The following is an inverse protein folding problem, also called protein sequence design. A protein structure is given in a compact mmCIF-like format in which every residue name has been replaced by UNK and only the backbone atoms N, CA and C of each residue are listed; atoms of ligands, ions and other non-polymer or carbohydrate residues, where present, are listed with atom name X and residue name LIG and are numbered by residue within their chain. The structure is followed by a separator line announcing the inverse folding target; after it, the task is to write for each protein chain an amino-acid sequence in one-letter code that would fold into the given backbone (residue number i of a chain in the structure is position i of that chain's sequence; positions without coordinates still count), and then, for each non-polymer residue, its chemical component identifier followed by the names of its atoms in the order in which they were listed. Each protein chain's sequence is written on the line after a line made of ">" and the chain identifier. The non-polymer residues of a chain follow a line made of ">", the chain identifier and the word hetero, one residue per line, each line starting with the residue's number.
data_IF_934977095627
#
_entry.id   IF_934977095627
#
_cell.length_a   1.000
_cell.length_b   1.000
_cell.length_c   1.000
_cell.angle_alpha   90.00
_cell.angle_beta   90.00
_cell.angle_gamma   90.00
#
_symmetry.space_group_name_H-M   'P 1'
#
loop_
_entity.id
_entity.type
_entity.pdbx_description
1 polymer ?
#
# COMPACT_ATOMS: atom_id res chain seq x y z
N UNK A 1 15.65 2.06 19.49
CA UNK A 1 14.58 3.11 20.04
C UNK A 1 14.14 2.95 18.36
N UNK A 2 12.98 2.49 18.00
CA UNK A 2 12.63 3.18 16.45
C UNK A 2 11.68 4.14 16.53
N UNK A 3 11.70 4.50 14.88
CA UNK A 3 11.00 6.00 14.78
C UNK A 3 10.06 5.58 13.71
N UNK A 4 8.77 5.60 13.79
CA UNK A 4 7.53 5.31 12.56
C UNK A 4 7.41 6.80 12.09
N UNK A 5 7.73 7.76 12.33
CA UNK A 5 7.14 9.44 12.67
C UNK A 5 8.77 10.10 11.69
N UNK A 6 8.92 9.53 10.80
CA UNK A 6 9.95 10.92 10.34
C UNK A 6 10.23 11.91 10.37
N UNK A 7 9.32 12.87 10.35
CA UNK A 7 8.86 14.34 10.79
C UNK A 7 9.52 14.69 11.98
N UNK A 8 9.20 14.17 12.96
CA UNK A 8 9.48 14.60 14.36
C UNK A 8 10.60 14.04 14.96
N UNK A 9 10.93 12.83 14.44
CA UNK A 9 11.82 11.90 15.50
C UNK A 9 13.50 11.83 14.95
N UNK A 10 13.19 12.43 13.31
CA UNK A 10 15.17 12.22 13.25
C UNK A 10 16.04 13.95 13.67
N UNK A 11 15.47 14.88 13.75
CA UNK A 11 15.73 16.01 14.45
C UNK A 11 16.59 15.49 16.20
N UNK A 12 15.06 15.00 16.73
CA UNK A 12 15.24 14.38 18.30
C UNK A 12 16.35 13.34 18.50
N UNK A 13 16.77 12.62 17.50
CA UNK A 13 17.59 11.69 17.25
C UNK A 13 19.23 12.31 17.48
N UNK A 14 19.25 13.75 16.61
CA UNK A 14 20.42 14.50 17.07
C UNK A 14 20.88 14.97 18.25
N UNK A 15 19.99 14.97 18.94
CA UNK A 15 19.77 15.43 19.93
C UNK A 15 20.16 15.04 21.49
N UNK A 16 20.25 13.41 21.07
CA UNK A 16 19.90 12.76 22.14
C UNK A 16 21.59 12.14 22.71
N UNK A 17 21.96 12.08 23.92
CA UNK A 17 23.61 11.72 24.47
C UNK A 17 23.38 10.67 25.11
N UNK A 18 22.32 9.56 24.88
CA UNK A 18 22.43 8.28 25.36
C UNK A 18 22.90 7.51 24.32
N UNK A 19 23.80 6.54 24.62
CA UNK A 19 24.31 5.23 23.21
C UNK A 19 23.39 4.41 23.14
N UNK A 20 22.15 4.54 22.27
CA UNK A 20 21.17 3.42 21.89
C UNK A 20 20.79 3.17 20.96
N UNK A 21 20.56 2.20 20.38
CA UNK A 21 20.48 1.97 19.05
C UNK A 21 19.51 2.72 18.27
N UNK A 22 19.36 3.57 17.11
CA UNK A 22 18.76 4.40 16.49
C UNK A 22 18.00 3.45 14.89
N UNK A 23 16.72 3.30 15.18
CA UNK A 23 16.40 2.69 13.97
C UNK A 23 15.28 3.57 12.88
N UNK A 24 15.55 4.02 11.98
CA UNK A 24 14.12 4.62 11.40
C UNK A 24 13.79 3.31 9.85
N UNK A 25 12.42 3.83 10.48
CA UNK A 25 11.59 2.70 9.51
C UNK A 25 10.85 3.54 8.44
N UNK A 26 10.79 2.92 7.20
CA UNK A 26 10.12 3.15 5.69
C UNK A 26 8.63 2.72 5.48
N UNK A 27 7.66 3.65 5.74
CA UNK A 27 6.28 3.27 5.49
C UNK A 27 5.74 3.40 4.47
N UNK A 28 6.59 4.18 3.30
CA UNK A 28 6.14 4.40 1.91
C UNK A 28 7.60 4.58 1.07
N UNK A 29 7.15 4.49 -0.37
CA UNK A 29 8.51 4.93 -1.41
C UNK A 29 9.04 5.54 -0.39
N UNK A 30 10.67 5.09 -0.80
CA UNK A 30 11.46 6.18 -0.99
C UNK A 30 12.06 7.23 -1.51
N UNK A 31 10.95 7.07 -2.95
CA UNK A 31 11.40 8.31 -4.11
C UNK A 31 9.90 9.06 -4.33
N UNK A 32 9.87 10.15 -4.51
CA UNK A 32 8.54 10.86 -4.42
C UNK A 32 7.65 10.20 -6.19
N UNK A 33 8.14 9.73 -6.84
CA UNK A 33 7.40 8.56 -7.84
C UNK A 33 7.36 7.08 -8.30
N UNK A 34 8.42 6.99 -6.90
CA UNK A 34 8.28 5.49 -6.41
C UNK A 34 9.21 4.69 -7.52
N UNK A 35 9.80 5.19 -8.13
CA UNK A 35 11.48 4.57 -9.33
C UNK A 35 12.47 4.60 -8.65
N UNK A 36 13.63 3.64 -8.88
CA UNK A 36 14.41 3.30 -8.44
C UNK A 36 15.46 5.05 -8.15
N UNK A 37 15.20 5.36 -9.20
CA UNK A 37 16.14 6.48 -10.27
C UNK A 37 15.03 7.94 -9.95
N UNK A 38 13.73 7.94 -8.69
CA UNK A 38 13.45 8.75 -8.60
C UNK A 38 14.04 10.07 -7.65
N UNK A 39 13.45 10.97 -7.51
CA UNK A 39 13.39 12.16 -6.86
C UNK A 39 13.09 11.66 -5.27
N UNK A 40 14.76 11.57 -4.04
CA UNK A 40 14.44 11.23 -2.77
C UNK A 40 13.44 12.40 -2.18
N UNK A 41 12.48 11.89 -1.45
CA UNK A 41 11.66 12.91 -0.48
C UNK A 41 12.78 13.79 0.24
N UNK A 42 12.30 14.64 0.64
CA UNK A 42 13.43 16.28 0.95
C UNK A 42 13.50 15.47 2.58
N UNK A 43 12.25 14.98 3.68
CA UNK A 43 12.51 14.12 4.73
C UNK A 43 13.65 13.41 4.72
N UNK A 44 13.96 12.50 3.71
CA UNK A 44 15.20 11.38 3.44
C UNK A 44 16.21 11.99 3.39
N UNK A 45 16.49 12.83 2.74
CA UNK A 45 17.77 13.67 1.96
C UNK A 45 19.08 13.81 2.98
N UNK A 46 18.95 13.74 4.20
CA UNK A 46 19.88 13.52 5.58
C UNK A 46 20.12 12.33 6.01
N UNK A 47 19.27 11.20 5.48
CA UNK A 47 19.37 10.03 6.09
C UNK A 47 21.43 9.40 6.42
N UNK A 48 21.62 9.52 5.05
CA UNK A 48 23.16 9.02 4.58
C UNK A 48 23.97 9.52 5.62
N UNK A 49 24.13 11.07 6.00
CA UNK A 49 24.63 11.65 6.87
C UNK A 49 24.22 11.48 8.07
N UNK A 50 23.01 10.93 8.72
CA UNK A 50 23.14 10.60 9.87
C UNK A 50 23.72 9.56 9.74
N UNK A 51 23.68 8.12 9.45
CA UNK A 51 24.13 7.19 9.32
C UNK A 51 25.56 7.38 9.72
N UNK A 52 26.38 7.87 8.58
CA UNK A 52 27.98 8.50 8.62
C UNK A 52 28.21 8.77 9.47
N UNK A 53 27.10 9.59 10.66
CA UNK A 53 28.04 10.40 11.54
C UNK A 53 27.40 9.80 12.96
N UNK A 54 26.43 8.47 13.19
CA UNK A 54 26.53 7.26 14.00
C UNK A 54 25.06 8.22 14.79
N UNK A 55 23.94 8.62 13.96
CA UNK A 55 22.86 9.25 14.77
C UNK A 55 21.99 8.14 14.38
N UNK A 56 22.13 7.82 13.28
CA UNK A 56 21.39 5.94 13.28
C UNK A 56 22.59 5.38 13.03
N UNK A 57 21.72 4.37 13.23
CA UNK A 57 22.24 3.22 13.68
C UNK A 57 21.71 1.78 11.98
N UNK A 58 20.67 2.70 11.36
CA UNK A 58 20.09 1.54 10.41
C UNK A 58 19.16 1.98 10.09
N UNK A 59 18.48 1.50 8.65
CA UNK A 59 17.30 1.39 7.97
C UNK A 59 16.39 0.32 8.09
N UNK A 60 14.57 0.44 8.23
CA UNK A 60 14.34 -1.10 7.92
C UNK A 60 13.59 -0.07 6.79
N UNK A 61 13.11 -1.17 5.91
CA UNK A 61 11.96 -1.13 4.78
C UNK A 61 10.80 -2.31 5.13
N UNK A 62 9.74 -2.24 4.46
CA UNK A 62 8.91 -3.47 4.36
C UNK A 62 9.00 -4.35 3.27
N UNK A 63 10.66 -4.05 2.12
CA UNK A 63 10.29 -5.61 1.07
C UNK A 63 11.75 -5.55 1.58
N UNK A 64 12.64 -6.66 1.20
CA UNK A 64 13.85 -6.89 0.42
C UNK A 64 14.38 -5.86 -0.49
N UNK A 65 13.24 -5.70 -1.90
CA UNK A 65 14.12 -5.10 -3.03
C UNK A 65 14.08 -3.36 -2.14
N UNK A 66 13.26 -2.68 -1.48
CA UNK A 66 13.27 -1.66 -0.85
C UNK A 66 14.70 -1.57 0.22
N UNK A 67 14.64 -2.42 1.02
CA UNK A 67 15.76 -2.61 1.90
C UNK A 67 17.13 -2.47 0.94
N UNK A 68 17.10 -3.16 0.20
CA UNK A 68 18.41 -3.07 -1.06
C UNK A 68 18.57 -1.79 -1.74
N UNK A 69 17.36 -1.40 -2.01
CA UNK A 69 17.37 0.07 -2.51
C UNK A 69 17.86 1.15 -1.41
N UNK A 70 17.57 1.18 -0.29
CA UNK A 70 17.88 1.98 0.64
C UNK A 70 19.38 1.91 1.07
N UNK A 71 19.82 0.50 1.36
CA UNK A 71 21.29 0.28 1.17
C UNK A 71 22.23 1.42 -0.27
N UNK A 72 21.81 1.30 -0.79
CA UNK A 72 22.28 1.83 -2.34
C UNK A 72 22.37 3.44 -1.87
N UNK A 73 21.13 3.91 -1.75
CA UNK A 73 20.87 5.50 -2.02
C UNK A 73 21.51 5.66 -0.44
N UNK A 74 21.47 5.36 0.68
CA UNK A 74 21.87 6.04 1.66
C UNK A 74 23.52 5.66 2.31
N UNK A 75 23.88 4.70 1.13
CA UNK A 75 25.43 4.02 1.09
C UNK A 75 25.56 3.31 2.63
N UNK A 76 24.98 2.13 2.78
CA UNK A 76 25.21 1.65 3.92
C UNK A 76 24.72 0.14 4.00
N UNK A 77 25.29 -0.64 5.02
CA UNK A 77 25.22 -2.09 5.02
C UNK A 77 24.57 -2.45 6.14
N UNK A 78 23.79 -1.47 6.72
CA UNK A 78 22.61 -1.70 7.97
C UNK A 78 21.45 -1.14 7.12
N UNK A 79 21.02 -1.67 6.20
CA UNK A 79 19.55 -2.08 5.67
C UNK A 79 18.53 -3.45 6.05
N UNK A 80 17.72 -3.34 6.36
CA UNK A 80 17.08 -4.24 6.80
C UNK A 80 15.36 -4.45 6.09
N UNK A 81 14.93 -5.32 5.54
CA UNK A 81 13.41 -5.48 5.61
C UNK A 81 13.28 -6.75 6.43
N UNK A 82 11.84 -6.10 7.12
CA UNK A 82 11.00 -6.44 8.49
C UNK A 82 9.18 -6.22 7.22
N UNK A 83 8.83 -7.02 7.30
CA UNK A 83 7.30 -7.18 6.91
C UNK A 83 6.44 -6.55 7.84
N UNK A 84 5.58 -5.28 7.49
CA UNK A 84 4.80 -4.90 7.69
C UNK A 84 3.73 -5.94 8.13
N UNK A 85 3.67 -6.80 7.55
CA UNK A 85 2.51 -7.38 7.76
C UNK A 85 2.63 -8.96 8.36
N UNK A 86 1.86 -9.79 8.93
CA UNK A 86 2.24 -10.97 9.20
C UNK A 86 1.02 -11.70 9.20
N UNK A 87 0.70 -12.61 8.44
CA UNK A 87 -0.24 -13.87 8.13
C UNK A 87 -0.13 -14.74 9.21
N UNK A 88 -0.60 -15.56 9.96
CA UNK A 88 -1.03 -16.81 10.79
C UNK A 88 -0.53 -18.06 10.02
N UNK A 89 -0.32 -18.78 9.97
CA UNK A 89 0.42 -19.93 9.65
C UNK A 89 -0.91 -20.94 9.30
N UNK A 90 -1.58 -21.07 9.81
CA UNK A 90 -2.91 -21.90 10.23
C UNK A 90 -4.29 -21.17 9.07
N UNK A 91 -3.83 -20.31 8.13
CA UNK A 91 -4.73 -20.02 7.27
C UNK A 91 -5.18 -21.29 6.55
N UNK A 92 -5.76 -22.25 6.79
CA UNK A 92 -6.59 -22.86 5.31
C UNK A 92 -6.86 -22.26 3.70
N UNK A 93 -6.12 -22.63 2.91
CA UNK A 93 -6.66 -22.19 1.34
C UNK A 93 -8.22 -21.93 1.57
N UNK A 94 -8.97 -21.28 0.89
CA UNK A 94 -9.81 -21.95 0.04
C UNK A 94 -9.37 -22.28 -1.72
N UNK A 95 -10.17 -22.98 -1.71
CA UNK A 95 -9.96 -23.75 -2.86
C UNK A 95 -9.98 -22.41 -4.22
N UNK A 96 -9.66 -21.98 -5.16
CA UNK A 96 -9.85 -21.18 -6.45
C UNK A 96 -11.57 -21.43 -7.22
N UNK A 97 -11.73 -22.69 -7.17
CA UNK A 97 -12.62 -23.53 -7.89
C UNK A 97 -14.14 -23.34 -6.89
N UNK A 98 -14.12 -23.34 -6.02
CA UNK A 98 -15.32 -22.62 -5.04
C UNK A 98 -15.57 -21.23 -4.70
N UNK A 99 -14.50 -20.21 -5.50
CA UNK A 99 -15.06 -18.91 -5.42
C UNK A 99 -16.16 -18.58 -6.24
N UNK A 100 -16.11 -17.42 -6.36
CA UNK A 100 -17.41 -17.01 -7.28
C UNK A 100 -17.01 -16.43 -8.54
N UNK A 101 -17.22 -17.07 -9.72
CA UNK A 101 -16.45 -16.58 -11.02
C UNK A 101 -17.25 -15.06 -11.15
N UNK A 102 -16.35 -14.79 -11.45
CA UNK A 102 -16.22 -13.12 -12.13
C UNK A 102 -16.64 -12.19 -11.39
N UNK A 103 -16.49 -12.52 -9.75
CA UNK A 103 -16.44 -11.27 -8.76
C UNK A 103 -15.00 -11.33 -8.73
N UNK A 104 -14.58 -9.76 -8.76
CA UNK A 104 -13.94 -8.77 -8.59
C UNK A 104 -14.03 -8.05 -7.52
N UNK A 105 -12.75 -7.65 -6.55
CA UNK A 105 -12.92 -7.22 -5.35
C UNK A 105 -11.41 -5.81 -5.26
N UNK A 106 -11.73 -4.82 -4.96
CA UNK A 106 -11.01 -3.96 -4.58
C UNK A 106 -10.52 -3.34 -2.97
N UNK A 107 -9.53 -3.67 -2.18
CA UNK A 107 -9.15 -3.68 -0.74
C UNK A 107 -8.54 -2.61 -1.03
N UNK A 108 -8.78 -1.20 -0.23
CA UNK A 108 -8.02 0.10 -0.39
C UNK A 108 -8.72 1.57 0.22
N UNK A 109 -7.99 2.00 0.44
CA UNK A 109 -8.80 3.74 0.79
C UNK A 109 -9.60 4.32 -0.81
N UNK A 110 -10.42 5.07 -0.67
CA UNK A 110 -10.52 5.73 -1.83
C UNK A 110 -9.98 6.99 -2.05
N UNK A 111 -9.15 7.26 -2.07
CA UNK A 111 -8.07 7.92 -2.94
C UNK A 111 -7.29 8.55 -4.30
N UNK A 112 -7.91 9.46 -4.58
CA UNK A 112 -7.23 9.12 -5.67
C UNK A 112 -5.54 9.00 -6.44
N UNK A 113 -4.78 8.09 -5.35
CA UNK A 113 -3.56 7.82 -5.55
C UNK A 113 -3.70 6.46 -6.17
N UNK A 114 -4.93 5.75 -5.38
CA UNK A 114 -5.34 4.40 -5.70
C UNK A 114 -5.68 3.93 -7.37
N UNK A 115 -6.14 5.48 -7.31
CA UNK A 115 -6.65 5.34 -9.53
C UNK A 115 -7.73 4.31 -9.52
N UNK A 116 -8.82 4.46 -8.71
CA UNK A 116 -10.12 3.78 -8.70
C UNK A 116 -10.75 3.81 -9.92
N UNK A 117 -10.91 4.62 -10.39
CA UNK A 117 -11.84 5.42 -11.48
C UNK A 117 -10.99 4.41 -12.84
N UNK A 118 -9.42 3.98 -13.06
CA UNK A 118 -9.52 3.28 -14.04
C UNK A 118 -9.99 1.78 -13.54
N UNK A 119 -9.99 1.17 -12.61
CA UNK A 119 -10.76 0.12 -12.29
C UNK A 119 -12.26 0.25 -12.50
N UNK A 120 -12.84 0.92 -12.03
CA UNK A 120 -14.63 1.29 -12.71
C UNK A 120 -14.23 1.20 -14.03
N UNK A 121 -13.62 1.93 -14.90
CA UNK A 121 -13.76 1.52 -16.77
C UNK A 121 -13.46 0.41 -16.86
N UNK A 122 -12.28 0.43 -16.65
CA UNK A 122 -11.83 -1.59 -17.04
C UNK A 122 -13.19 -2.41 -16.45
N UNK A 123 -13.10 -2.55 -15.37
CA UNK A 123 -14.64 -3.43 -15.32
C UNK A 123 -16.06 -3.34 -15.93
N UNK A 124 -16.76 -2.10 -16.20
CA UNK A 124 -17.31 -1.29 -16.94
C UNK A 124 -17.28 -2.07 -18.52
N UNK A 125 -15.91 -1.79 -18.73
CA UNK A 125 -15.45 -2.67 -20.28
C UNK A 125 -15.16 -4.01 -20.31
N UNK A 126 -15.20 -4.83 -19.19
CA UNK A 126 -15.37 -5.97 -19.33
C UNK A 126 -16.83 -6.33 -18.90
N UNK A 127 -17.47 -5.77 -18.11
CA UNK A 127 -18.87 -6.06 -18.31
C UNK A 127 -19.62 -6.34 -19.28
N UNK A 128 -19.54 -5.76 -20.83
CA UNK A 128 -19.84 -5.64 -22.26
C UNK A 128 -19.51 -7.27 -22.23
N UNK A 129 -18.08 -7.70 -22.07
CA UNK A 129 -18.18 -9.26 -22.28
C UNK A 129 -18.37 -10.61 -21.70
N UNK A 130 -18.23 -10.08 -19.98
CA UNK A 130 -18.71 -10.49 -18.91
C UNK A 130 -19.71 -10.04 -18.42
N UNK A 131 -21.16 -10.55 -18.78
CA UNK A 131 -22.35 -9.84 -17.80
C UNK A 131 -22.57 -10.10 -16.35
N UNK A 132 -21.85 -11.46 -15.91
CA UNK A 132 -21.46 -11.68 -15.00
C UNK A 132 -20.68 -11.04 -13.90
N UNK A 133 -19.98 -10.14 -14.70
CA UNK A 133 -18.97 -10.12 -13.64
C UNK A 133 -19.70 -8.61 -13.37
N UNK A 134 -19.18 -8.37 -11.22
CA UNK A 134 -18.94 -7.97 -10.42
C UNK A 134 -17.79 -7.31 -10.13
N UNK A 135 -18.09 -6.14 -9.62
CA UNK A 135 -16.70 -5.48 -8.71
C UNK A 135 -16.90 -5.05 -7.30
N UNK A 136 -16.53 -5.25 -6.51
CA UNK A 136 -16.91 -4.70 -5.09
C UNK A 136 -15.40 -3.95 -4.30
N UNK A 137 -16.13 -2.89 -4.61
CA UNK A 137 -14.48 -1.89 -3.30
C UNK A 137 -15.18 -1.96 -1.38
N UNK A 138 -14.61 -2.30 -1.06
CA UNK A 138 -13.79 -1.84 0.26
C UNK A 138 -13.31 -1.09 1.21
N UNK A 139 -13.60 -0.19 2.14
CA UNK A 139 -12.94 0.81 2.33
C UNK A 139 -13.51 1.93 2.52
N UNK A 140 -13.06 3.09 2.64
CA UNK A 140 -13.55 4.17 2.83
C UNK A 140 -12.85 5.42 2.01
N UNK A 141 -13.91 6.37 1.69
CA UNK A 141 -13.01 7.84 0.81
C UNK A 141 -12.78 8.72 1.31
N UNK A 142 -12.53 9.78 1.36
CA UNK A 142 -12.00 11.01 1.77
C UNK A 142 -13.57 11.63 1.03
N UNK A 143 -13.50 13.19 1.60
CA UNK A 143 -15.11 13.54 0.77
C UNK A 143 -15.47 14.06 -0.30
N UNK A 144 -13.95 14.11 -1.50
CA UNK A 144 -13.79 14.70 -2.49
C UNK A 144 -13.93 13.25 -3.78
N UNK A 145 -13.18 12.46 -3.51
CA UNK A 145 -13.03 11.27 -3.73
C UNK A 145 -13.85 10.23 -3.98
N UNK A 146 -14.62 9.70 -3.19
CA UNK A 146 -15.65 8.77 -3.18
C UNK A 146 -16.57 9.32 -3.89
N UNK A 147 -17.63 10.56 -3.84
CA UNK A 147 -18.54 10.96 -4.49
C UNK A 147 -17.69 11.04 -5.91
N UNK A 148 -16.74 11.44 -6.64
CA UNK A 148 -16.33 11.47 -7.82
C UNK A 148 -16.53 9.96 -8.57
N UNK A 149 -16.28 8.61 -7.65
CA UNK A 149 -15.80 7.47 -8.09
C UNK A 149 -17.54 7.02 -8.26
N UNK A 150 -18.61 7.36 -7.28
CA UNK A 150 -19.88 7.27 -7.32
C UNK A 150 -20.56 7.62 -8.34
N UNK A 151 -20.43 9.10 -8.67
CA UNK A 151 -20.84 9.51 -9.95
C UNK A 151 -20.22 9.15 -10.91
N UNK A 152 -18.89 8.80 -11.60
CA UNK A 152 -18.57 7.93 -12.45
C UNK A 152 -19.23 6.44 -12.62
N UNK A 153 -19.41 5.29 -11.77
CA UNK A 153 -20.18 4.65 -12.09
C UNK A 153 -21.53 4.85 -12.37
N UNK A 154 -22.18 6.03 -11.78
CA UNK A 154 -23.06 6.16 -12.71
C UNK A 154 -23.74 6.60 -13.99
N UNK A 155 -22.63 7.57 -14.16
CA UNK A 155 -22.58 8.03 -15.55
C UNK A 155 -22.28 6.81 -16.80
N UNK A 156 -21.92 5.43 -15.79
CA UNK A 156 -21.64 4.60 -16.48
C UNK A 156 -22.52 3.63 -16.99
N UNK A 157 -23.85 3.91 -15.98
CA UNK A 157 -24.98 3.16 -15.94
C UNK A 157 -24.62 1.80 -15.31
N UNK A 158 -23.57 1.57 -14.48
CA UNK A 158 -22.81 0.44 -13.56
C UNK A 158 -23.42 0.04 -12.30
N UNK A 159 -24.18 0.70 -11.74
CA UNK A 159 -24.69 0.73 -10.61
C UNK A 159 -25.05 -0.70 -10.07
N UNK A 160 -25.45 -1.58 -10.76
CA UNK A 160 -25.93 -2.54 -10.87
C UNK A 160 -24.94 -4.21 -10.57
N UNK A 161 -23.84 -4.11 -10.63
CA UNK A 161 -22.62 -4.38 -10.96
C UNK A 161 -21.58 -3.84 -10.29
N UNK A 162 -21.07 -2.79 -9.90
CA UNK A 162 -20.05 -2.18 -9.48
C UNK A 162 -20.31 -1.22 -8.16
N UNK A 163 -20.39 -2.14 -6.61
CA UNK A 163 -20.70 -1.58 -5.38
C UNK A 163 -19.41 -1.49 -4.55
N UNK A 164 -20.07 -0.62 -3.72
CA UNK A 164 -19.18 0.19 -2.82
C UNK A 164 -19.78 -0.59 -1.08
N UNK A 165 -18.79 -1.70 -0.79
CA UNK A 165 -19.27 -2.06 0.43
C UNK A 165 -18.72 -1.57 1.66
N UNK A 166 -17.98 -0.43 1.43
CA UNK A 166 -17.82 0.46 2.51
C UNK A 166 -16.64 -0.19 3.91
N UNK A 167 -16.27 0.76 4.20
CA UNK A 167 -14.93 -0.27 5.55
C UNK A 167 -15.49 -1.52 6.55
N UNK A 168 -14.97 -2.87 6.20
CA UNK A 168 -15.26 -3.61 7.00
C UNK A 168 -13.72 -4.11 8.03
N UNK A 169 -14.26 -4.26 8.68
CA UNK A 169 -12.91 -4.22 9.83
C UNK A 169 -12.69 -6.29 9.41
N UNK A 170 -13.60 -7.01 9.42
CA UNK A 170 -13.22 -8.52 8.54
C UNK A 170 -13.55 -8.63 6.94
N UNK A 171 -12.60 -9.32 6.49
CA UNK A 171 -12.52 -9.10 5.23
C UNK A 171 -12.55 -10.55 4.73
N UNK A 172 -12.89 -11.30 5.75
CA UNK A 172 -12.31 -13.11 5.10
C UNK A 172 -13.27 -13.46 4.32
N UNK A 173 -14.55 -13.07 4.51
CA UNK A 173 -15.59 -13.75 3.57
C UNK A 173 -14.93 -13.10 2.20
N UNK A 174 -15.10 -11.64 2.11
CA UNK A 174 -14.80 -10.95 0.75
C UNK A 174 -13.51 -11.77 -0.55
N UNK A 175 -12.48 -11.87 0.42
CA UNK A 175 -11.18 -12.70 0.05
C UNK A 175 -11.11 -13.92 -0.72
N UNK A 176 -12.35 -14.63 0.78
CA UNK A 176 -12.34 -16.27 0.55
C UNK A 176 -13.78 -16.35 -0.95
N UNK A 177 -14.69 -15.70 -1.16
CA UNK A 177 -15.63 -15.32 -2.33
C UNK A 177 -15.27 -14.90 -3.71
N UNK A 178 -14.18 -14.09 -3.43
CA UNK A 178 -13.86 -12.67 -4.35
C UNK A 178 -12.55 -14.16 -5.66
N UNK A 179 -12.91 -14.12 -6.72
CA UNK A 179 -12.29 -14.41 -7.90
C UNK A 179 -10.96 -13.84 -7.70
N UNK A 180 -11.21 -12.32 -8.27
CA UNK A 180 -9.84 -11.64 -8.13
C UNK A 180 -9.80 -10.69 -7.89
N UNK A 181 -8.39 -9.64 -6.76
CA UNK A 181 -8.75 -8.64 -6.06
C UNK A 181 -7.84 -7.90 -6.53
N UNK A 182 -8.32 -6.56 -7.48
CA UNK A 182 -7.47 -5.82 -8.15
C UNK A 182 -6.73 -4.10 -7.76
N UNK A 183 -6.05 -3.99 -7.95
CA UNK A 183 -4.73 -2.90 -7.36
C UNK A 183 -4.87 -2.16 -8.27
N UNK A 184 -4.48 -0.65 -8.66
CA UNK A 184 -4.25 -0.18 -9.78
C UNK A 184 -3.34 1.52 -9.02
N UNK A 185 -2.84 0.99 -7.92
CA UNK A 185 -2.04 2.25 -7.06
C UNK A 185 -1.49 2.66 -8.01
N UNK A 186 -0.37 4.33 -7.78
CA UNK A 186 0.74 4.62 -8.00
C UNK A 186 1.99 4.03 -7.77
N UNK A 187 1.82 3.82 -6.59
CA UNK A 187 3.00 3.54 -5.59
C UNK A 187 2.29 3.05 -4.10
N UNK A 188 3.03 1.95 -3.68
CA UNK A 188 3.19 1.53 -2.40
C UNK A 188 4.78 0.84 -2.09
N UNK A 189 4.39 0.96 -0.87
CA UNK A 189 5.59 0.45 0.01
C UNK A 189 5.56 -0.74 0.31
N UNK A 190 4.40 -1.18 0.39
CA UNK A 190 3.91 -2.63 0.29
C UNK A 190 2.20 -2.54 0.47
N UNK A 191 1.59 -3.47 0.04
CA UNK A 191 0.05 -3.33 -0.28
C UNK A 191 -0.46 -4.81 0.71
N UNK A 192 -1.26 -4.07 1.90
CA UNK A 192 -1.45 -5.04 2.71
C UNK A 192 -2.69 -6.29 2.19
N UNK A 193 -3.56 -5.64 0.84
CA UNK A 193 -4.55 -6.66 0.68
C UNK A 193 -4.19 -7.78 -0.12
N UNK A 194 -2.82 -7.61 -0.55
CA UNK A 194 -2.04 -9.13 -1.46
C UNK A 194 -1.67 -9.80 0.07
N UNK A 195 -1.45 -9.19 1.61
CA UNK A 195 -0.64 -10.18 2.16
C UNK A 195 -0.84 -11.46 2.68
#
# INVERSE_FOLDING_TARGET
>A
MYADRSDYTLDAFKLMKMHCLHYMVFHSALTTNGQYDGDIFEIYQGIGDMLKKGYLTGVISSTNKEADHAANLFDTDHSYAIPVTFVKKDITPVAFASRKTYSLIAVSRLDAMKRLDHVIRAAAKLHEKYPELSLTFYGYGDAETEPKLKDLVKKLQAENYILFGGFKQDLTDAYNNAWLEVLRSQYEGICHGFA
#
